data_IF_496761694162
#
_entry.id   IF_496761694162
#
_cell.length_a   1.000
_cell.length_b   1.000
_cell.length_c   1.000
_cell.angle_alpha   90.00
_cell.angle_beta   90.00
_cell.angle_gamma   90.00
#
_symmetry.space_group_name_H-M   'P 1'
#
loop_
_entity.id
_entity.type
_entity.pdbx_description
1 polymer ?
#
# COMPACT_ATOMS: atom_id res chain seq x y z
N UNK A 1 2.58 -7.50 -3.13
CA UNK A 1 3.87 -7.25 -1.85
C UNK A 1 3.47 -8.21 -0.73
N UNK A 2 4.46 -8.08 0.30
CA UNK A 2 4.21 -8.62 1.38
C UNK A 2 4.15 -7.98 2.96
N UNK A 3 3.82 -8.32 3.82
CA UNK A 3 3.40 -7.54 5.08
C UNK A 3 4.87 -7.70 5.47
N UNK A 4 5.77 -8.21 5.31
CA UNK A 4 7.04 -7.58 6.04
C UNK A 4 7.74 -6.39 5.56
N UNK A 5 7.46 -6.24 3.87
CA UNK A 5 7.55 -5.33 3.00
C UNK A 5 7.26 -4.28 3.47
N UNK A 6 5.53 -4.27 3.56
CA UNK A 6 5.14 -3.16 3.90
C UNK A 6 5.61 -2.40 5.13
N UNK A 7 5.66 -2.81 6.26
CA UNK A 7 6.50 -1.67 7.30
C UNK A 7 7.44 -1.15 6.64
N UNK A 8 8.78 -1.62 6.26
CA UNK A 8 9.55 -0.85 5.61
C UNK A 8 9.17 0.03 4.61
N UNK A 9 8.17 -0.33 3.14
CA UNK A 9 7.55 0.84 2.76
C UNK A 9 6.95 1.60 3.43
N UNK A 10 6.14 1.77 4.65
CA UNK A 10 5.90 3.17 5.30
C UNK A 10 6.91 3.40 5.99
N UNK A 11 7.81 3.02 6.50
CA UNK A 11 9.16 3.63 7.36
C UNK A 11 10.18 4.63 6.34
N UNK A 12 10.24 4.34 5.43
CA UNK A 12 11.12 4.96 4.23
C UNK A 12 10.39 5.90 2.72
N UNK A 13 8.65 5.79 3.64
CA UNK A 13 7.94 6.48 2.40
C UNK A 13 8.28 5.85 0.83
N UNK A 14 8.50 4.57 0.83
CA UNK A 14 8.75 4.02 -0.42
C UNK A 14 8.08 4.51 -1.63
N UNK A 15 8.79 4.63 -2.76
CA UNK A 15 7.66 5.15 -3.99
C UNK A 15 7.28 3.79 -4.74
N UNK A 16 6.10 3.18 -4.80
CA UNK A 16 5.25 2.54 -5.18
C UNK A 16 4.49 2.37 -6.56
N UNK A 17 4.54 1.60 -7.18
CA UNK A 17 3.79 1.29 -8.69
C UNK A 17 2.41 0.63 -8.29
N UNK A 18 1.53 1.34 -8.80
CA UNK A 18 -0.36 0.89 -8.90
C UNK A 18 -0.53 1.79 -10.45
N UNK A 19 -1.41 0.21 -10.83
CA UNK A 19 -1.89 0.79 -12.45
C UNK A 19 -1.10 1.87 -13.19
N UNK A 20 0.62 1.34 -13.43
CA UNK A 20 1.14 2.14 -14.18
C UNK A 20 1.25 3.76 -13.13
N UNK A 21 0.85 4.26 -12.47
CA UNK A 21 1.29 5.33 -11.82
C UNK A 21 1.93 5.41 -10.41
N UNK A 22 3.22 5.81 -10.16
CA UNK A 22 3.96 6.14 -9.19
C UNK A 22 3.42 6.84 -7.89
N UNK A 23 3.56 6.43 -7.05
CA UNK A 23 2.93 7.07 -5.59
C UNK A 23 3.85 6.03 -4.42
N UNK A 24 4.00 7.67 -3.11
CA UNK A 24 4.42 7.44 -1.76
C UNK A 24 3.39 6.26 -1.18
N UNK A 25 4.01 5.72 -0.66
CA UNK A 25 3.45 4.60 0.44
C UNK A 25 3.01 4.79 1.61
N UNK A 26 1.96 5.36 2.35
CA UNK A 26 2.11 6.34 3.05
C UNK A 26 1.67 5.43 4.52
N UNK A 27 1.08 4.57 4.21
CA UNK A 27 0.40 3.55 5.55
C UNK A 27 -0.25 2.47 5.29
N UNK A 28 -0.45 1.17 6.18
CA UNK A 28 -1.44 0.29 5.63
C UNK A 28 -2.71 0.31 6.73
N UNK A 29 -3.81 0.10 6.36
CA UNK A 29 -5.02 -0.34 6.82
C UNK A 29 -5.36 -1.75 7.16
N UNK A 30 -5.43 -2.35 8.29
CA UNK A 30 -5.68 -3.68 8.63
C UNK A 30 -7.65 -3.99 8.92
N UNK A 31 -8.57 -4.66 8.29
CA UNK A 31 -9.75 -5.04 8.25
C UNK A 31 -10.18 -6.59 8.47
N UNK A 32 -10.73 -6.61 9.86
CA UNK A 32 -11.19 -7.70 9.44
C UNK A 32 -12.94 -7.95 8.72
N UNK A 33 -12.37 -9.01 8.05
CA UNK A 33 -13.62 -9.84 7.41
C UNK A 33 -14.19 -10.53 7.66
N UNK A 34 -15.28 -9.80 8.38
CA UNK A 34 -16.73 -10.71 9.47
C UNK A 34 -16.94 -12.31 8.19
N UNK A 35 -16.71 -12.58 7.30
CA UNK A 35 -16.35 -13.83 6.41
C UNK A 35 -15.73 -14.73 6.23
N UNK A 36 -14.35 -13.62 6.53
CA UNK A 36 -13.51 -14.60 6.15
C UNK A 36 -12.28 -14.87 7.88
N UNK A 37 -12.14 -15.90 7.66
CA UNK A 37 -10.82 -16.03 9.08
C UNK A 37 -9.46 -15.44 9.07
N UNK A 38 -9.47 -14.83 8.26
CA UNK A 38 -8.18 -13.54 7.65
C UNK A 38 -8.35 -11.90 8.12
N UNK A 39 -7.13 -11.87 8.63
CA UNK A 39 -7.08 -10.32 8.44
C UNK A 39 -6.47 -9.88 6.68
N UNK A 40 -7.55 -9.05 6.39
CA UNK A 40 -7.16 -8.09 5.30
C UNK A 40 -6.38 -7.05 5.52
N UNK A 41 -5.81 -6.63 4.51
CA UNK A 41 -4.32 -5.61 4.40
C UNK A 41 -5.03 -4.52 3.17
N UNK A 42 -5.06 -3.69 3.21
CA UNK A 42 -4.87 -2.41 2.58
C UNK A 42 -4.03 -1.72 2.62
N UNK A 43 -2.95 -0.94 1.63
CA UNK A 43 -2.25 0.31 1.29
C UNK A 43 -2.99 1.48 1.44
N UNK A 44 -2.33 2.52 1.79
CA UNK A 44 -2.52 3.95 1.61
C UNK A 44 -1.74 4.32 0.49
N UNK A 45 -1.78 4.78 -0.56
CA UNK A 45 -0.59 5.39 -1.39
C UNK A 45 -1.16 7.10 -1.54
N UNK A 46 -0.14 7.99 -1.19
CA UNK A 46 -0.12 9.19 -1.24
C UNK A 46 0.35 9.47 -3.02
N UNK A 47 -0.81 9.97 -3.76
CA UNK A 47 -0.43 10.80 -4.63
C UNK A 47 -0.50 12.60 -4.59
N UNK A 48 1.44 12.66 -5.01
CA UNK A 48 1.65 13.79 -5.00
C UNK A 48 0.87 14.98 -6.47
N UNK A 49 0.64 14.16 -7.15
CA UNK A 49 0.18 15.09 -8.27
C UNK A 49 -1.42 16.02 -7.91
N UNK A 50 -2.22 14.86 -7.56
CA UNK A 50 -3.27 15.19 -6.67
C UNK A 50 -3.78 15.47 -5.69
N UNK A 51 -2.64 15.61 -4.70
CA UNK A 51 -2.74 15.55 -3.45
C UNK A 51 -3.81 15.00 -2.67
N UNK A 52 -3.69 13.80 -2.66
CA UNK A 52 -4.77 12.71 -2.14
C UNK A 52 -4.15 11.77 -1.66
N UNK A 53 -4.75 10.79 -0.80
CA UNK A 53 -4.98 9.64 -0.74
C UNK A 53 -6.10 8.16 -1.24
N UNK A 54 -5.33 7.45 -1.87
CA UNK A 54 -6.28 6.51 -2.46
C UNK A 54 -5.98 4.76 -1.36
N UNK A 55 -6.81 4.17 -1.03
CA UNK A 55 -6.84 2.83 -0.76
C UNK A 55 -6.58 1.59 -2.10
N UNK A 56 -5.76 0.81 -1.54
CA UNK A 56 -6.13 -0.10 -2.77
C UNK A 56 -5.20 -1.62 -1.87
N UNK A 57 -5.57 -2.51 -2.95
CA UNK A 57 -5.14 -3.87 -1.82
C UNK A 57 -3.29 -3.95 -2.18
N UNK A 58 -3.15 -4.51 -1.17
CA UNK A 58 -1.74 -5.01 -1.70
C UNK A 58 -0.94 -5.67 -1.87
N UNK A 59 -1.89 -6.76 -2.66
CA UNK A 59 -1.35 -7.30 -3.88
C UNK A 59 -1.18 -6.76 -5.07
N UNK A 60 -1.73 -6.05 -5.47
CA UNK A 60 -1.88 -5.04 -6.43
C UNK A 60 -0.54 -3.78 -6.53
N UNK A 61 0.47 -3.48 -5.74
CA UNK A 61 1.25 -2.46 -5.31
C UNK A 61 2.51 -3.32 -5.77
N UNK A 62 3.42 -3.20 -6.43
CA UNK A 62 4.54 -3.28 -6.52
C UNK A 62 5.74 -2.01 -6.34
N UNK A 63 6.76 -2.57 -5.51
CA UNK A 63 7.45 -2.10 -4.98
C UNK A 63 8.67 -1.19 -5.83
N UNK A 64 9.17 0.07 -6.37
CA UNK A 64 10.08 0.37 -6.83
C UNK A 64 11.49 0.63 -5.95
N UNK A 65 12.10 0.04 -7.30
CA UNK A 65 13.66 -0.21 -6.31
C UNK A 65 13.84 -1.08 -5.29
N UNK A 66 14.78 -2.30 -5.71
CA UNK A 66 15.69 -3.06 -4.92
C UNK A 66 17.18 -2.73 -4.90
#
# INVERSE_FOLDING_TARGET
MELKQVKQAIMQQSIVRYKNKNYVFYASRCFKNIHADRIEYDGELYDENANCVIHVQLSDVELIGK
#
